data_IF_576191452456
#
_entry.id   IF_576191452456
#
_cell.length_a   1.000
_cell.length_b   1.000
_cell.length_c   1.000
_cell.angle_alpha   90.00
_cell.angle_beta   90.00
_cell.angle_gamma   90.00
#
_symmetry.space_group_name_H-M   'P 1'
#
loop_
_entity.id
_entity.type
_entity.pdbx_description
1 polymer ?
#
# COMPACT_ATOMS: atom_id res chain seq x y z
N UNK A 1 -40.71 55.34 -31.77
CA UNK A 1 -39.28 55.22 -31.94
C UNK A 1 -38.26 56.16 -30.58
N UNK A 2 -37.91 55.77 -29.98
CA UNK A 2 -36.71 55.87 -29.48
C UNK A 2 -35.30 54.91 -29.66
N UNK A 3 -34.18 55.29 -30.14
CA UNK A 3 -32.98 54.46 -30.49
C UNK A 3 -32.74 53.33 -29.90
N UNK A 4 -32.53 52.24 -30.09
CA UNK A 4 -32.15 51.43 -29.63
C UNK A 4 -30.27 51.41 -29.47
N UNK A 5 -29.73 52.18 -27.96
CA UNK A 5 -28.36 51.90 -28.18
C UNK A 5 -27.78 50.71 -28.63
N UNK A 6 -27.01 50.86 -29.19
CA UNK A 6 -26.26 49.62 -29.79
C UNK A 6 -24.35 49.34 -29.02
N UNK A 7 -24.78 48.47 -27.63
CA UNK A 7 -23.66 48.01 -26.61
C UNK A 7 -22.63 47.20 -26.76
N UNK A 8 -22.10 47.39 -28.14
CA UNK A 8 -20.98 46.22 -28.74
C UNK A 8 -20.04 46.27 -27.65
N UNK A 9 -19.56 45.37 -27.27
CA UNK A 9 -18.24 45.10 -27.02
C UNK A 9 -17.39 44.09 -25.64
N UNK A 10 -18.28 43.72 -24.38
CA UNK A 10 -18.20 43.35 -23.30
C UNK A 10 -18.75 42.24 -22.60
N UNK A 11 -18.84 41.61 -21.77
CA UNK A 11 -19.39 40.52 -21.22
C UNK A 11 -21.07 41.03 -20.69
N UNK A 12 -22.07 40.62 -21.33
CA UNK A 12 -23.29 40.91 -20.66
C UNK A 12 -23.96 39.81 -19.95
N UNK A 13 -24.73 40.86 -18.81
CA UNK A 13 -25.47 39.76 -17.92
C UNK A 13 -26.80 40.42 -18.16
N UNK A 14 -27.68 39.12 -17.73
CA UNK A 14 -28.56 39.34 -18.04
C UNK A 14 -29.33 38.83 -16.49
N UNK A 15 -30.53 40.00 -16.37
CA UNK A 15 -31.21 39.80 -14.63
C UNK A 15 -32.64 39.79 -15.06
N UNK A 16 -33.06 38.67 -14.49
CA UNK A 16 -34.65 38.47 -14.39
C UNK A 16 -35.40 39.37 -13.27
N UNK A 17 -36.14 40.20 -13.15
CA UNK A 17 -36.66 41.00 -12.61
C UNK A 17 -38.26 40.47 -12.39
N UNK A 18 -39.04 39.74 -11.26
CA UNK A 18 -40.24 39.28 -10.60
C UNK A 18 -40.68 40.36 -9.61
N UNK A 19 -41.76 40.34 -9.73
CA UNK A 19 -42.38 41.54 -8.87
C UNK A 19 -43.20 40.35 -7.95
N UNK A 20 -43.66 41.22 -6.49
CA UNK A 20 -44.31 39.97 -5.73
C UNK A 20 -45.61 40.35 -5.46
N UNK A 21 -46.26 41.99 -5.95
CA UNK A 21 -47.42 41.84 -5.45
C UNK A 21 -48.30 42.08 -7.12
N UNK A 22 -49.66 41.64 -6.84
CA UNK A 22 -50.33 41.78 -8.30
C UNK A 22 -50.90 43.62 -8.30
N UNK A 23 -50.57 44.00 -8.93
CA UNK A 23 -51.63 45.31 -9.22
C UNK A 23 -52.72 44.88 -9.75
N UNK A 24 -53.80 45.01 -9.45
CA UNK A 24 -55.42 44.90 -10.17
C UNK A 24 -55.33 45.43 -11.34
N UNK A 25 -54.48 44.56 -12.59
CA UNK A 25 -54.60 44.69 -13.82
C UNK A 25 -54.11 43.87 -14.84
N UNK A 26 -53.96 44.17 -15.82
CA UNK A 26 -52.56 43.48 -17.02
C UNK A 26 -51.73 44.18 -16.38
N UNK A 27 -50.32 43.40 -16.76
CA UNK A 27 -49.58 43.93 -16.33
C UNK A 27 -48.22 44.07 -17.61
N UNK A 28 -47.93 44.45 -18.67
CA UNK A 28 -47.71 44.48 -20.09
C UNK A 28 -45.76 44.85 -20.09
N UNK A 29 -45.17 44.62 -21.04
CA UNK A 29 -43.85 44.77 -21.21
C UNK A 29 -43.05 46.39 -21.06
N UNK A 30 -44.73 47.05 -21.51
CA UNK A 30 -44.21 48.22 -21.31
C UNK A 30 -44.13 48.48 -19.70
N UNK A 31 -45.47 48.02 -19.10
CA UNK A 31 -45.39 48.46 -17.72
C UNK A 31 -44.11 48.21 -16.94
N UNK A 32 -43.39 46.97 -17.43
CA UNK A 32 -42.08 46.64 -16.67
C UNK A 32 -40.79 47.35 -17.21
N UNK A 33 -40.81 48.13 -18.37
CA UNK A 33 -39.85 48.85 -18.44
C UNK A 33 -39.87 50.28 -17.92
N UNK A 34 -40.97 51.03 -17.57
CA UNK A 34 -41.19 51.95 -17.10
C UNK A 34 -40.97 51.95 -15.61
N UNK A 35 -41.36 50.79 -15.18
CA UNK A 35 -40.59 50.61 -13.60
C UNK A 35 -39.56 50.25 -13.79
N UNK A 36 -38.61 49.71 -14.32
CA UNK A 36 -37.27 49.45 -14.54
C UNK A 36 -36.72 50.88 -14.74
N UNK A 37 -36.76 51.88 -15.43
CA UNK A 37 -36.37 53.07 -15.80
C UNK A 37 -36.98 54.08 -14.25
N UNK A 38 -38.11 53.95 -14.22
CA UNK A 38 -38.47 54.88 -13.07
C UNK A 38 -37.46 54.58 -11.57
N UNK A 39 -37.33 53.09 -11.55
CA UNK A 39 -36.50 52.68 -10.09
C UNK A 39 -34.96 53.41 -10.47
N UNK A 40 -34.51 52.76 -11.49
CA UNK A 40 -32.92 53.41 -12.47
C UNK A 40 -32.63 54.65 -11.95
N UNK A 41 -33.45 56.00 -12.51
CA UNK A 41 -33.85 56.85 -12.85
C UNK A 41 -33.56 57.69 -11.34
N UNK A 42 -34.80 57.15 -10.31
CA UNK A 42 -34.78 57.88 -9.04
C UNK A 42 -33.84 57.52 -8.10
N UNK A 43 -33.39 56.18 -8.11
CA UNK A 43 -31.85 56.06 -7.36
C UNK A 43 -30.79 56.55 -7.51
N UNK A 44 -30.31 56.47 -9.51
CA UNK A 44 -29.20 56.47 -9.40
C UNK A 44 -29.09 57.87 -10.35
N UNK A 45 -30.03 58.14 -10.85
CA UNK A 45 -30.52 59.90 -11.21
C UNK A 45 -29.47 60.07 -12.92
N UNK A 46 -28.52 60.61 -13.04
CA UNK A 46 -27.52 61.16 -13.79
C UNK A 46 -26.30 59.61 -14.19
N UNK A 47 -26.22 58.82 -13.01
CA UNK A 47 -24.90 58.63 -12.72
C UNK A 47 -25.54 56.89 -13.25
N UNK A 48 -26.99 56.36 -13.81
CA UNK A 48 -27.29 55.48 -14.18
C UNK A 48 -26.48 54.72 -15.64
N UNK A 49 -25.78 53.80 -15.28
CA UNK A 49 -25.16 53.34 -16.44
C UNK A 49 -25.90 52.70 -17.99
N UNK A 50 -25.52 52.63 -18.80
CA UNK A 50 -26.36 52.27 -20.19
C UNK A 50 -26.90 50.30 -19.60
N UNK A 51 -28.04 50.26 -20.00
CA UNK A 51 -28.80 48.89 -19.99
C UNK A 51 -29.67 48.68 -21.01
N UNK A 52 -30.36 47.68 -21.42
CA UNK A 52 -31.35 47.62 -22.98
C UNK A 52 -32.10 46.58 -21.79
N UNK A 53 -33.40 46.13 -22.32
CA UNK A 53 -34.28 45.77 -22.16
C UNK A 53 -34.09 44.07 -23.35
N UNK A 54 -34.26 42.94 -22.56
CA UNK A 54 -34.77 41.70 -22.57
C UNK A 54 -36.20 41.60 -23.27
N UNK A 55 -36.49 40.08 -23.37
CA UNK A 55 -37.98 39.35 -23.49
C UNK A 55 -38.71 39.84 -21.88
N UNK A 56 -39.88 40.10 -21.58
CA UNK A 56 -40.66 40.03 -20.81
C UNK A 56 -42.13 39.02 -21.24
N UNK A 57 -41.81 37.79 -20.17
CA UNK A 57 -42.92 37.25 -19.97
C UNK A 57 -43.92 37.70 -19.15
N UNK A 58 -45.11 37.94 -20.01
CA UNK A 58 -46.24 38.45 -19.35
C UNK A 58 -47.16 37.58 -18.33
N UNK A 59 -47.12 36.56 -18.60
CA UNK A 59 -48.20 35.53 -17.86
C UNK A 59 -46.99 35.26 -15.97
N UNK A 60 -46.09 35.27 -16.69
CA UNK A 60 -44.76 34.95 -15.45
C UNK A 60 -44.35 36.27 -14.64
N UNK A 61 -45.04 36.91 -15.54
CA UNK A 61 -44.30 38.56 -15.07
C UNK A 61 -42.69 38.38 -14.66
N UNK A 62 -42.32 38.11 -15.54
CA UNK A 62 -40.59 38.13 -15.46
C UNK A 62 -40.25 39.01 -17.11
N UNK A 63 -38.91 39.92 -16.84
CA UNK A 63 -38.55 40.65 -17.10
C UNK A 63 -37.02 40.20 -17.18
N UNK A 64 -36.58 40.99 -18.31
CA UNK A 64 -34.61 41.01 -18.21
C UNK A 64 -34.53 42.45 -18.64
N UNK A 65 -33.02 42.19 -17.88
CA UNK A 65 -32.47 43.39 -18.25
C UNK A 65 -31.00 43.10 -18.32
N UNK A 66 -30.96 43.98 -19.18
CA UNK A 66 -29.36 43.12 -19.93
C UNK A 66 -28.54 45.09 -20.09
N UNK A 67 -27.15 44.59 -18.58
CA UNK A 67 -26.16 45.67 -18.61
C UNK A 67 -24.84 45.17 -18.87
N UNK A 68 -23.61 46.15 -18.60
CA UNK A 68 -22.55 45.65 -18.93
C UNK A 68 -22.21 44.95 -17.73
N UNK A 69 -21.52 43.73 -17.58
CA UNK A 69 -20.79 43.05 -16.38
C UNK A 69 -20.83 44.02 -15.31
N UNK A 70 -19.57 44.94 -15.79
CA UNK A 70 -18.82 46.00 -14.46
C UNK A 70 -20.15 46.68 -13.72
N UNK A 71 -21.42 46.91 -14.31
CA UNK A 71 -22.26 48.15 -13.82
C UNK A 71 -23.37 47.48 -13.01
N UNK A 72 -23.48 45.81 -13.24
CA UNK A 72 -24.51 45.34 -12.67
C UNK A 72 -24.85 45.69 -11.37
N UNK A 73 -23.91 45.75 -10.29
CA UNK A 73 -23.90 45.62 -8.64
C UNK A 73 -25.01 47.10 -8.62
N UNK A 74 -24.40 48.54 -9.40
CA UNK A 74 -25.71 49.48 -9.73
C UNK A 74 -26.67 49.21 -9.89
N UNK A 75 -26.82 48.77 -10.67
CA UNK A 75 -28.22 48.21 -11.38
C UNK A 75 -29.34 47.59 -10.01
N UNK A 76 -28.55 46.64 -9.84
CA UNK A 76 -29.09 45.97 -8.42
C UNK A 76 -29.46 46.23 -7.62
N UNK A 77 -28.41 47.25 -6.99
CA UNK A 77 -28.54 48.03 -5.66
C UNK A 77 -29.78 48.97 -6.46
N UNK A 78 -30.09 49.39 -7.15
CA UNK A 78 -30.81 50.82 -7.64
C UNK A 78 -32.37 50.05 -7.37
N UNK A 79 -32.31 48.73 -7.94
CA UNK A 79 -33.15 48.24 -8.49
C UNK A 79 -34.21 47.48 -6.57
N UNK A 80 -33.36 46.88 -6.03
CA UNK A 80 -33.43 46.04 -4.66
C UNK A 80 -33.88 48.01 -3.38
N UNK A 81 -33.09 48.76 -3.69
CA UNK A 81 -33.56 49.90 -2.84
C UNK A 81 -34.48 50.48 -3.27
N UNK A 82 -35.25 50.68 -4.36
CA UNK A 82 -36.61 50.93 -4.97
C UNK A 82 -37.43 49.97 -4.34
N UNK A 83 -37.47 49.06 -4.55
CA UNK A 83 -38.37 47.86 -4.30
C UNK A 83 -38.51 47.82 -2.90
N UNK A 84 -37.75 47.93 -1.68
CA UNK A 84 -37.49 47.94 -0.47
C UNK A 84 -38.48 49.63 0.17
N UNK A 85 -37.76 50.77 -0.84
CA UNK A 85 -37.94 51.53 -0.18
C UNK A 85 -39.79 52.24 -0.92
N UNK A 86 -40.18 51.92 -1.71
CA UNK A 86 -41.52 52.60 -2.11
C UNK A 86 -42.65 51.42 -2.42
N UNK A 87 -42.27 50.27 -1.77
CA UNK A 87 -43.27 48.83 -1.31
C UNK A 87 -43.63 48.99 -2.39
N UNK A 88 -42.38 48.44 -3.40
CA UNK A 88 -43.13 47.66 -4.48
C UNK A 88 -42.19 46.44 -4.85
N UNK A 89 -41.83 45.05 -4.11
CA UNK A 89 -41.74 43.61 -4.20
C UNK A 89 -40.47 43.77 -5.13
N UNK A 90 -39.41 43.76 -5.44
CA UNK A 90 -38.78 43.08 -6.82
C UNK A 90 -37.59 42.02 -6.37
N UNK A 91 -38.14 40.96 -6.90
CA UNK A 91 -36.96 39.89 -6.51
C UNK A 91 -36.29 39.85 -7.73
N UNK A 92 -34.80 39.56 -7.92
CA UNK A 92 -34.12 39.68 -8.95
C UNK A 92 -33.49 38.78 -8.85
N UNK A 93 -32.86 37.65 -9.98
CA UNK A 93 -32.84 36.66 -10.47
C UNK A 93 -31.50 36.69 -11.46
N UNK A 94 -29.95 36.45 -10.82
CA UNK A 94 -29.24 35.73 -11.96
C UNK A 94 -29.46 35.01 -12.64
N UNK A 95 -29.00 34.79 -14.00
CA UNK A 95 -29.28 33.56 -14.72
C UNK A 95 -27.61 33.48 -15.72
N UNK A 96 -26.88 32.74 -15.14
CA UNK A 96 -25.64 32.19 -15.78
C UNK A 96 -25.81 31.03 -16.19
N UNK A 97 -25.45 31.00 -17.25
CA UNK A 97 -25.07 29.47 -17.98
C UNK A 97 -24.12 28.89 -17.05
N UNK A 98 -24.50 28.71 -15.61
CA UNK A 98 -22.81 28.03 -14.80
C UNK A 98 -22.77 26.81 -15.08
N UNK A 99 -24.08 25.76 -15.68
CA UNK A 99 -23.72 24.34 -15.33
C UNK A 99 -23.27 23.84 -16.74
N UNK A 100 -23.08 24.68 -17.71
CA UNK A 100 -22.08 24.14 -18.87
C UNK A 100 -20.42 24.25 -18.25
N UNK A 101 -20.66 25.10 -17.62
CA UNK A 101 -19.09 25.82 -17.30
C UNK A 101 -18.21 25.03 -15.86
N UNK A 102 -19.10 24.68 -14.80
CA UNK A 102 -19.05 23.51 -14.50
C UNK A 102 -18.66 22.48 -14.41
N UNK A 103 -19.78 21.80 -15.96
CA UNK A 103 -18.98 20.18 -16.20
C UNK A 103 -18.06 20.43 -17.04
N UNK A 104 -17.40 21.40 -17.62
CA UNK A 104 -16.31 21.81 -18.21
C UNK A 104 -15.26 21.73 -17.18
N UNK A 105 -15.77 22.41 -16.46
CA UNK A 105 -14.20 22.49 -15.02
C UNK A 105 -14.40 20.90 -14.77
N UNK A 106 -15.15 20.32 -14.25
CA UNK A 106 -14.98 19.05 -13.63
C UNK A 106 -14.43 17.75 -14.76
N UNK A 107 -14.54 18.21 -15.99
CA UNK A 107 -14.20 17.51 -16.99
C UNK A 107 -12.54 17.72 -17.17
N UNK A 108 -12.40 19.04 -17.39
CA UNK A 108 -10.68 19.52 -17.50
C UNK A 108 -10.13 19.36 -16.13
N UNK A 109 -10.56 19.33 -14.84
CA UNK A 109 -9.52 18.79 -13.47
C UNK A 109 -9.65 16.90 -13.80
N UNK A 110 -10.85 15.91 -13.80
CA UNK A 110 -10.65 15.05 -14.30
C UNK A 110 -9.50 14.64 -15.38
N UNK A 111 -9.67 15.11 -16.54
CA UNK A 111 -8.38 15.04 -17.23
C UNK A 111 -6.86 15.44 -16.82
N UNK A 112 -7.11 16.37 -16.44
CA UNK A 112 -5.32 16.79 -15.34
C UNK A 112 -5.14 15.69 -14.07
N UNK A 113 -6.08 15.21 -13.52
CA UNK A 113 -6.04 14.13 -12.81
C UNK A 113 -4.75 12.87 -12.99
N UNK A 114 -6.17 12.13 -14.07
CA UNK A 114 -5.91 11.07 -14.85
C UNK A 114 -4.42 11.61 -15.37
N UNK A 115 -3.95 12.20 -15.95
CA UNK A 115 -2.98 12.55 -16.71
C UNK A 115 -1.73 12.46 -16.32
N UNK A 116 -2.23 13.48 -14.85
CA UNK A 116 -0.72 13.14 -14.16
C UNK A 116 -0.53 11.75 -13.24
N UNK A 117 -1.66 10.92 -12.80
CA UNK A 117 -1.74 9.71 -12.46
C UNK A 117 -0.90 8.77 -13.91
N UNK A 118 -1.21 9.15 -14.75
CA UNK A 118 -0.49 8.67 -16.24
C UNK A 118 0.74 8.87 -15.97
N UNK A 119 1.28 9.91 -16.13
CA UNK A 119 2.76 10.43 -16.52
C UNK A 119 3.29 9.58 -15.02
N UNK A 120 3.33 9.61 -13.72
CA UNK A 120 3.07 9.23 -12.94
C UNK A 120 3.33 7.51 -13.29
N UNK A 121 2.29 6.81 -13.61
CA UNK A 121 3.18 5.49 -13.50
C UNK A 121 3.85 4.98 -14.69
N UNK A 122 3.98 6.21 -15.70
CA UNK A 122 4.79 5.75 -16.53
C UNK A 122 6.40 5.76 -16.09
N UNK A 123 6.67 7.20 -15.38
CA UNK A 123 7.31 7.44 -14.54
C UNK A 123 8.22 6.20 -13.65
N UNK A 124 7.41 5.74 -13.07
CA UNK A 124 7.64 4.29 -12.04
C UNK A 124 8.11 3.23 -13.26
N UNK A 125 7.01 3.13 -14.32
CA UNK A 125 7.10 1.98 -15.11
C UNK A 125 8.90 2.02 -15.28
N UNK A 126 9.26 3.25 -15.83
CA UNK A 126 10.89 3.28 -16.19
C UNK A 126 11.76 3.08 -15.15
N UNK A 127 11.76 3.30 -13.73
CA UNK A 127 12.24 3.61 -12.76
C UNK A 127 12.62 2.00 -12.20
N UNK A 128 11.44 1.24 -12.57
CA UNK A 128 11.58 0.09 -11.76
C UNK A 128 12.87 -1.19 -12.36
N UNK A 129 13.61 -1.83 -11.77
CA UNK A 129 14.73 -2.51 -12.23
C UNK A 129 13.85 -4.13 -12.52
N UNK A 130 14.72 -4.50 -13.92
CA UNK A 130 14.68 -5.66 -14.17
C UNK A 130 13.97 -6.93 -13.50
N UNK A 131 13.36 -7.46 -13.93
CA UNK A 131 12.89 -8.98 -12.87
C UNK A 131 13.98 -9.60 -13.99
N UNK A 132 14.66 -11.08 -13.00
CA UNK A 132 15.83 -11.89 -13.18
C UNK A 132 15.00 -13.30 -12.39
N UNK A 133 14.44 -13.76 -13.79
CA UNK A 133 13.99 -15.13 -13.35
C UNK A 133 15.05 -16.40 -12.65
N UNK A 134 15.20 -16.78 -12.15
CA UNK A 134 15.79 -17.76 -10.80
C UNK A 134 15.56 -18.93 -11.73
N UNK A 135 17.12 -20.06 -12.09
CA UNK A 135 17.48 -20.91 -11.62
C UNK A 135 17.47 -21.43 -10.86
N UNK A 136 17.03 -22.78 -10.07
CA UNK A 136 17.77 -23.84 -9.00
C UNK A 136 18.35 -25.00 -9.54
N UNK A 137 18.35 -25.16 -10.54
CA UNK A 137 18.76 -26.59 -11.27
C UNK A 137 20.34 -26.42 -10.81
N UNK A 138 20.95 -27.64 -10.64
CA UNK A 138 22.59 -27.64 -10.05
C UNK A 138 22.92 -26.15 -9.15
N UNK A 139 22.05 -25.89 -8.38
CA UNK A 139 22.29 -24.60 -7.52
C UNK A 139 22.87 -25.30 -5.94
N UNK A 140 23.16 -25.01 -4.94
CA UNK A 140 23.51 -25.28 -3.98
C UNK A 140 23.31 -23.81 -2.98
N UNK A 141 22.00 -24.75 -1.64
CA UNK A 141 21.10 -23.65 -1.09
C UNK A 141 21.61 -24.70 0.30
N UNK A 142 22.04 -23.12 1.33
CA UNK A 142 22.24 -23.30 2.83
C UNK A 142 20.95 -22.94 3.26
N UNK A 143 20.76 -23.70 4.12
CA UNK A 143 19.18 -23.88 4.62
C UNK A 143 19.22 -23.35 6.66
N UNK A 144 19.30 -22.93 7.00
CA UNK A 144 19.36 -22.33 8.64
C UNK A 144 17.57 -23.39 8.98
N UNK A 145 17.58 -23.55 10.63
CA UNK A 145 16.19 -24.31 10.52
C UNK A 145 16.05 -25.16 9.89
N UNK A 146 16.35 -25.89 8.90
CA UNK A 146 16.11 -27.60 7.58
C UNK A 146 15.80 -28.21 7.88
N UNK A 147 15.97 -28.31 9.76
CA UNK A 147 15.15 -29.51 10.00
C UNK A 147 13.23 -30.35 10.29
N UNK A 148 13.00 -28.75 9.92
CA UNK A 148 11.29 -29.03 10.60
C UNK A 148 10.61 -27.53 9.62
N UNK A 149 9.27 -28.02 10.09
CA UNK A 149 8.50 -26.37 9.51
C UNK A 149 8.86 -26.48 8.31
N UNK A 150 8.59 -24.81 8.08
CA UNK A 150 9.10 -23.79 6.57
C UNK A 150 10.38 -24.23 5.71
N UNK A 151 11.03 -24.34 7.13
CA UNK A 151 12.85 -24.79 6.60
C UNK A 151 13.16 -26.12 5.87
N UNK A 152 12.11 -27.25 6.54
CA UNK A 152 12.51 -28.37 5.56
C UNK A 152 11.55 -28.54 4.30
N UNK A 153 10.43 -27.64 4.31
CA UNK A 153 9.51 -27.60 3.32
C UNK A 153 10.19 -26.94 1.92
N UNK A 154 11.07 -26.00 2.34
CA UNK A 154 11.61 -25.23 1.32
C UNK A 154 12.78 -26.11 1.00
N UNK A 155 13.44 -26.84 1.80
CA UNK A 155 14.33 -28.03 1.20
C UNK A 155 13.66 -28.68 -0.01
N UNK A 156 12.52 -29.16 0.62
CA UNK A 156 12.06 -30.51 -0.30
C UNK A 156 11.61 -29.73 -1.59
N UNK A 157 10.78 -28.33 -1.30
CA UNK A 157 10.82 -28.08 -2.68
C UNK A 157 12.21 -27.15 -4.02
N UNK A 158 13.02 -27.28 -3.05
CA UNK A 158 14.27 -27.15 -3.93
C UNK A 158 14.89 -28.03 -4.51
N UNK A 159 14.89 -29.27 -3.43
CA UNK A 159 15.63 -30.47 -3.89
C UNK A 159 14.88 -31.20 -4.96
N UNK A 160 13.32 -31.32 -5.13
CA UNK A 160 12.95 -31.15 -6.14
C UNK A 160 12.72 -30.64 -7.55
N UNK A 161 13.56 -29.22 -7.65
CA UNK A 161 14.43 -28.66 -8.63
C UNK A 161 15.40 -28.81 -9.43
N UNK A 162 16.41 -30.05 -8.38
CA UNK A 162 17.90 -30.50 -8.86
C UNK A 162 18.55 -29.20 -8.33
N UNK A 163 18.31 -28.64 -7.11
CA UNK A 163 18.97 -28.15 -5.76
C UNK A 163 19.47 -28.74 -5.11
N UNK A 164 20.61 -29.25 -4.91
CA UNK A 164 21.48 -29.66 -3.39
C UNK A 164 21.56 -28.97 -2.74
N UNK A 165 21.40 -29.22 -1.22
CA UNK A 165 20.42 -28.45 -0.25
C UNK A 165 21.67 -29.08 1.45
N UNK A 166 22.01 -27.82 1.67
CA UNK A 166 23.21 -27.99 3.10
C UNK A 166 22.15 -27.55 4.38
N UNK A 167 21.49 -28.35 5.40
CA UNK A 167 20.80 -28.17 6.28
C UNK A 167 21.46 -27.96 7.41
N UNK A 168 20.89 -26.45 8.17
CA UNK A 168 21.81 -26.64 9.49
C UNK A 168 20.46 -26.19 10.71
N UNK A 169 20.77 -27.22 11.63
CA UNK A 169 19.76 -26.85 13.09
C UNK A 169 20.67 -27.87 14.02
N UNK A 170 19.81 -27.94 14.95
CA UNK A 170 20.77 -28.32 16.46
C UNK A 170 20.37 -29.80 16.58
N UNK A 171 19.32 -30.21 15.86
CA UNK A 171 18.72 -31.33 15.88
C UNK A 171 19.74 -33.18 15.21
N UNK A 172 20.89 -33.09 15.43
CA UNK A 172 20.99 -33.98 14.54
C UNK A 172 20.70 -35.08 14.06
N UNK A 173 19.72 -35.82 14.86
CA UNK A 173 19.19 -37.03 14.93
C UNK A 173 17.60 -36.45 13.70
N UNK A 174 17.05 -35.35 13.94
CA UNK A 174 16.33 -34.99 13.39
C UNK A 174 17.00 -34.52 11.77
N UNK A 175 17.50 -33.87 11.68
CA UNK A 175 18.49 -33.79 10.20
C UNK A 175 19.06 -34.85 9.44
N UNK A 176 19.05 -35.61 10.05
CA UNK A 176 19.57 -37.01 9.23
C UNK A 176 18.44 -37.39 8.67
N UNK A 177 17.57 -37.72 9.33
CA UNK A 177 16.41 -38.43 8.90
C UNK A 177 15.82 -37.51 7.83
N UNK A 178 15.62 -35.99 7.54
CA UNK A 178 15.57 -35.67 7.11
C UNK A 178 16.37 -35.20 5.73
N UNK A 179 17.48 -35.38 5.72
CA UNK A 179 17.90 -35.85 4.38
C UNK A 179 18.25 -37.22 3.90
N UNK A 180 18.19 -38.04 4.65
CA UNK A 180 17.95 -39.11 4.26
C UNK A 180 16.69 -39.32 3.24
N UNK A 181 15.89 -38.52 3.93
CA UNK A 181 14.07 -38.18 3.20
C UNK A 181 14.17 -37.55 1.46
N UNK A 182 15.52 -36.59 1.47
CA UNK A 182 15.31 -35.95 0.57
C UNK A 182 16.20 -36.12 -1.05
N UNK A 183 17.41 -37.04 -0.13
CA UNK A 183 18.29 -38.04 -0.57
C UNK A 183 17.42 -39.51 -1.64
N UNK A 184 16.67 -39.72 -0.73
CA UNK A 184 16.15 -40.52 -1.07
C UNK A 184 14.85 -40.36 -2.42
N UNK A 185 14.21 -38.90 -2.46
CA UNK A 185 13.26 -38.70 -3.25
C UNK A 185 14.39 -38.03 -4.22
N UNK A 186 15.81 -37.27 -4.34
CA UNK A 186 16.43 -36.98 -5.37
C UNK A 186 16.65 -37.67 -5.84
N UNK A 187 16.83 -39.36 -5.71
CA UNK A 187 17.43 -40.52 -6.86
C UNK A 187 16.39 -40.58 -7.32
N UNK A 188 15.09 -40.91 -6.54
CA UNK A 188 14.05 -41.37 -7.45
C UNK A 188 13.75 -40.18 -8.99
N UNK A 189 13.74 -38.67 -8.75
CA UNK A 189 13.40 -37.97 -9.53
C UNK A 189 15.07 -37.98 -10.64
N UNK A 190 15.94 -38.62 -10.41
CA UNK A 190 17.36 -38.64 -11.18
C UNK A 190 17.75 -37.70 -11.52
N UNK A 191 17.53 -36.72 -10.51
CA UNK A 191 17.84 -35.27 -11.14
C UNK A 191 19.39 -34.96 -10.20
N UNK A 192 20.15 -35.27 -9.68
CA UNK A 192 21.73 -35.81 -9.20
C UNK A 192 21.99 -34.46 -7.91
N UNK A 193 20.17 -34.17 -7.38
CA UNK A 193 20.79 -32.96 -6.23
C UNK A 193 21.05 -33.79 -4.87
N UNK A 194 21.54 -33.34 -4.44
CA UNK A 194 22.48 -34.51 -2.34
C UNK A 194 21.49 -33.24 -1.54
N UNK A 195 21.26 -33.44 -0.39
CA UNK A 195 20.81 -33.10 0.62
C UNK A 195 21.80 -33.70 1.81
N UNK A 196 23.06 -32.33 2.59
CA UNK A 196 23.74 -32.75 3.60
C UNK A 196 23.09 -31.94 4.56
N UNK A 197 24.14 -32.27 5.83
CA UNK A 197 23.53 -31.33 7.23
C UNK A 197 24.66 -31.48 8.30
N UNK A 198 24.19 -30.08 8.85
CA UNK A 198 25.04 -29.75 9.89
C UNK A 198 24.16 -29.72 10.99
N UNK A 199 24.89 -30.20 12.59
CA UNK A 199 24.72 -30.08 13.59
C UNK A 199 24.90 -28.69 14.25
N UNK A 200 23.95 -27.43 14.44
CA UNK A 200 24.92 -26.27 14.85
C UNK A 200 24.02 -25.58 15.69
N UNK A 201 24.25 -25.07 16.45
CA UNK A 201 23.67 -23.60 17.01
C UNK A 201 23.47 -22.34 15.80
N UNK A 202 22.63 -21.91 15.69
CA UNK A 202 23.02 -20.45 14.83
C UNK A 202 23.09 -19.11 15.46
N UNK A 203 23.30 -19.19 16.71
CA UNK A 203 23.55 -18.11 17.74
C UNK A 203 25.09 -18.61 18.23
N UNK A 204 25.46 -19.49 17.89
CA UNK A 204 27.41 -19.70 18.38
C UNK A 204 27.76 -18.79 17.72
N UNK A 205 29.29 -18.37 18.00
CA UNK A 205 29.98 -17.14 17.37
C UNK A 205 30.38 -17.40 15.57
N UNK A 206 30.38 -16.27 15.36
CA UNK A 206 30.87 -15.97 13.44
C UNK A 206 31.89 -17.33 12.99
N UNK A 207 32.18 -17.36 13.73
CA UNK A 207 34.18 -18.05 13.53
C UNK A 207 33.48 -19.40 13.12
N UNK A 208 31.90 -20.08 13.79
CA UNK A 208 32.07 -21.34 13.92
C UNK A 208 30.57 -21.57 13.26
N UNK A 209 29.91 -20.82 12.79
CA UNK A 209 29.35 -20.54 11.63
C UNK A 209 30.04 -20.31 10.08
N UNK A 210 31.28 -19.77 9.90
CA UNK A 210 31.90 -19.41 8.64
C UNK A 210 32.43 -21.21 8.54
N UNK A 211 33.16 -21.62 9.79
CA UNK A 211 33.69 -23.23 9.46
C UNK A 211 32.43 -23.62 9.08
N UNK A 212 31.38 -23.92 8.99
CA UNK A 212 30.68 -24.76 8.43
C UNK A 212 29.99 -24.54 7.29
N UNK A 213 29.84 -23.04 7.21
CA UNK A 213 29.92 -22.89 5.70
C UNK A 213 31.26 -22.94 4.26
N UNK A 214 32.16 -23.34 5.14
CA UNK A 214 33.34 -23.75 4.06
C UNK A 214 33.43 -24.81 4.04
N UNK A 215 32.57 -25.96 5.12
CA UNK A 215 32.60 -27.29 5.12
C UNK A 215 31.54 -27.25 4.25
N UNK A 216 30.39 -27.06 4.35
CA UNK A 216 29.45 -26.93 3.25
C UNK A 216 29.65 -26.94 1.98
N UNK A 217 30.47 -26.12 1.15
CA UNK A 217 31.14 -25.56 0.19
C UNK A 217 31.93 -26.68 -0.26
N UNK A 218 33.06 -26.93 0.40
CA UNK A 218 33.67 -28.50 -0.10
C UNK A 218 33.02 -29.73 0.02
N UNK A 219 32.00 -29.78 0.23
CA UNK A 219 31.60 -30.69 -0.03
C UNK A 219 30.17 -30.81 -1.33
N UNK A 220 29.53 -29.73 -1.81
CA UNK A 220 28.19 -29.48 -2.40
C UNK A 220 28.87 -28.32 -3.54
N UNK A 221 30.16 -27.91 -3.49
CA UNK A 221 30.14 -26.47 -4.26
C UNK A 221 29.72 -25.19 -3.65
N UNK A 222 30.37 -23.96 -3.96
CA UNK A 222 29.63 -22.40 -3.99
C UNK A 222 28.19 -22.60 -3.65
N UNK A 223 27.98 -22.04 -2.86
CA UNK A 223 26.46 -21.63 -1.98
C UNK A 223 26.15 -20.59 -2.75
N UNK A 224 24.98 -20.84 -3.49
CA UNK A 224 24.50 -19.72 -4.43
C UNK A 224 23.14 -19.30 -3.90
N UNK A 225 22.77 -19.81 -2.60
CA UNK A 225 21.38 -19.89 -2.62
C UNK A 225 21.57 -19.54 -0.60
N UNK A 226 21.32 -18.79 -0.36
CA UNK A 226 21.21 -18.51 1.52
C UNK A 226 20.07 -18.56 1.98
N UNK A 227 18.98 -19.66 2.70
CA UNK A 227 17.84 -19.38 3.19
C UNK A 227 17.84 -19.32 4.95
N UNK A 228 18.07 -17.92 5.47
CA UNK A 228 17.79 -17.43 6.64
C UNK A 228 16.62 -17.71 6.98
N UNK A 229 16.38 -19.07 7.58
CA UNK A 229 14.99 -19.65 8.12
C UNK A 229 14.87 -19.85 9.21
N UNK A 230 16.29 -20.14 9.70
CA UNK A 230 15.78 -20.08 11.67
C UNK A 230 15.60 -19.25 12.28
N UNK A 231 14.57 -19.14 13.77
CA UNK A 231 13.38 -18.48 14.42
C UNK A 231 12.62 -18.96 14.90
N UNK A 232 12.54 -18.70 16.31
CA UNK A 232 11.33 -18.51 17.25
C UNK A 232 10.43 -17.36 17.50
N UNK A 233 9.34 -17.54 17.97
CA UNK A 233 8.52 -16.72 18.58
C UNK A 233 8.73 -16.99 20.35
N UNK A 234 8.75 -16.11 20.93
CA UNK A 234 7.86 -15.88 22.23
C UNK A 234 7.33 -14.56 22.32
N UNK A 235 6.19 -15.00 23.01
CA UNK A 235 4.88 -14.26 23.03
C UNK A 235 4.86 -13.55 24.64
N UNK A 236 4.15 -12.58 25.00
CA UNK A 236 4.00 -11.77 26.01
C UNK A 236 3.75 -10.20 26.02
N UNK A 237 2.92 -9.87 27.34
CA UNK A 237 3.00 -8.57 27.47
C UNK A 237 3.82 -7.75 27.61
N UNK A 238 4.49 -6.44 27.23
CA UNK A 238 5.66 -5.87 27.78
C UNK A 238 6.56 -6.25 29.04
N UNK A 239 5.61 -5.98 30.47
CA UNK A 239 5.66 -6.17 31.46
C UNK A 239 6.29 -7.76 32.11
N UNK A 240 5.83 -8.64 31.14
CA UNK A 240 5.55 -9.85 31.65
C UNK A 240 6.71 -10.73 30.97
N UNK A 241 7.35 -10.23 29.86
CA UNK A 241 8.55 -10.75 29.85
C UNK A 241 9.79 -10.39 30.00
N UNK A 242 10.92 -11.20 30.56
CA UNK A 242 12.12 -10.94 30.81
C UNK A 242 13.02 -9.85 29.57
N UNK A 243 13.68 -9.06 29.97
CA UNK A 243 14.71 -8.68 28.87
C UNK A 243 15.62 -9.95 28.33
N UNK A 244 16.32 -10.77 28.64
CA UNK A 244 16.73 -12.25 28.50
C UNK A 244 16.02 -12.79 27.11
N UNK A 245 14.40 -12.29 27.10
CA UNK A 245 14.18 -12.93 25.77
C UNK A 245 14.38 -12.40 24.65
N UNK A 246 14.48 -10.86 24.59
CA UNK A 246 14.50 -9.90 23.46
C UNK A 246 15.94 -9.97 23.08
N UNK A 247 16.94 -10.34 24.03
CA UNK A 247 18.17 -11.09 23.67
C UNK A 247 18.20 -12.04 22.96
N UNK A 248 17.58 -13.08 23.43
CA UNK A 248 17.53 -14.47 22.99
C UNK A 248 17.05 -14.44 21.27
N UNK A 249 15.60 -13.84 20.99
CA UNK A 249 15.01 -13.42 20.19
C UNK A 249 16.01 -12.79 19.01
N UNK A 250 16.65 -11.71 19.60
CA UNK A 250 17.24 -11.15 18.82
C UNK A 250 18.24 -11.78 18.32
N UNK A 251 19.14 -12.32 19.24
CA UNK A 251 20.13 -13.47 18.40
C UNK A 251 19.83 -14.18 17.22
N UNK A 252 18.53 -14.87 18.34
CA UNK A 252 18.31 -16.20 16.99
C UNK A 252 17.81 -15.75 15.79
N UNK A 253 16.78 -14.44 15.98
CA UNK A 253 16.00 -14.16 14.55
C UNK A 253 16.80 -13.33 13.36
N UNK A 254 17.48 -12.44 14.09
CA UNK A 254 18.57 -11.35 13.36
C UNK A 254 19.97 -11.42 13.21
N UNK A 255 20.44 -11.54 14.43
CA UNK A 255 21.70 -11.73 14.51
C UNK A 255 22.19 -12.97 13.57
N UNK A 256 22.00 -13.88 13.84
CA UNK A 256 22.13 -15.42 13.36
C UNK A 256 22.91 -15.15 11.40
N UNK A 257 21.04 -14.18 11.69
CA UNK A 257 20.42 -14.22 9.92
C UNK A 257 22.33 -13.05 9.14
N UNK A 258 22.30 -12.19 9.87
CA UNK A 258 23.50 -11.22 9.96
C UNK A 258 24.60 -12.06 9.63
N UNK A 259 25.37 -13.08 10.53
CA UNK A 259 26.43 -13.97 10.43
C UNK A 259 26.58 -15.11 9.54
N UNK A 260 25.60 -15.66 9.31
CA UNK A 260 25.27 -16.58 7.87
C UNK A 260 25.52 -16.21 6.71
N UNK A 261 24.94 -14.65 6.47
CA UNK A 261 24.96 -13.38 5.40
C UNK A 261 26.43 -13.34 5.30
N UNK A 262 26.69 -12.90 6.13
CA UNK A 262 28.31 -12.72 6.22
C UNK A 262 29.56 -13.71 5.81
N UNK A 263 28.71 -14.94 6.41
CA UNK A 263 29.72 -15.86 5.60
C UNK A 263 29.64 -16.07 4.42
N UNK A 264 28.67 -15.76 3.44
CA UNK A 264 28.36 -16.52 2.04
C UNK A 264 28.88 -15.15 1.15
N UNK A 265 28.82 -14.39 1.67
CA UNK A 265 28.69 -12.86 0.58
C UNK A 265 29.44 -12.49 -0.25
N UNK A 266 31.29 -12.53 0.33
CA UNK A 266 31.91 -12.70 -0.05
C UNK A 266 31.92 -13.71 -1.45
N UNK A 267 32.22 -15.09 -1.40
CA UNK A 267 32.02 -15.78 -2.67
C UNK A 267 30.65 -15.19 -3.69
N UNK A 268 29.56 -15.07 -3.35
CA UNK A 268 28.16 -14.81 -4.02
C UNK A 268 28.88 -13.47 -4.59
N UNK A 269 29.50 -12.29 -4.28
CA UNK A 269 29.79 -11.04 -5.19
C UNK A 269 31.17 -11.59 -5.88
N UNK A 270 32.15 -12.58 -5.29
CA UNK A 270 33.07 -13.19 -6.69
C UNK A 270 32.57 -13.78 -7.65
N UNK A 271 31.57 -14.53 -7.89
CA UNK A 271 31.61 -15.44 -8.66
C UNK A 271 29.73 -14.63 -9.38
N UNK A 272 29.29 -13.52 -8.70
CA UNK A 272 28.12 -12.96 -9.07
C UNK A 272 26.92 -13.59 -9.19
N UNK A 273 26.46 -14.63 -8.97
CA UNK A 273 25.70 -15.36 -8.64
C UNK A 273 25.70 -16.41 -6.99
N UNK A 274 24.06 -14.92 -6.59
CA UNK A 274 23.62 -15.19 -5.13
C UNK A 274 22.46 -14.98 -4.63
N UNK A 275 21.59 -15.49 -3.89
CA UNK A 275 20.95 -15.25 -3.49
C UNK A 275 20.90 -15.60 -1.69
N UNK A 276 20.35 -14.63 -1.24
CA UNK A 276 19.99 -14.00 0.23
C UNK A 276 18.67 -14.10 0.62
N UNK A 277 17.83 -15.40 1.03
CA UNK A 277 16.48 -14.93 1.33
C UNK A 277 16.30 -15.22 2.73
N UNK A 278 15.27 -14.15 3.12
CA UNK A 278 14.89 -14.06 4.60
C UNK A 278 13.15 -14.34 5.00
N UNK A 279 13.20 -15.39 5.55
CA UNK A 279 11.95 -15.99 6.47
C UNK A 279 11.53 -14.87 7.29
N UNK A 280 10.94 -14.05 7.46
CA UNK A 280 10.14 -12.85 8.02
C UNK A 280 8.94 -13.60 8.59
N UNK A 281 8.17 -12.78 8.61
CA UNK A 281 6.74 -12.89 9.29
C UNK A 281 5.68 -12.20 8.80
N UNK A 282 4.51 -12.23 8.84
CA UNK A 282 3.36 -10.55 8.43
C UNK A 282 3.84 -9.69 9.70
N UNK A 283 4.36 -10.59 10.77
CA UNK A 283 4.54 -9.75 12.39
C UNK A 283 5.49 -8.40 11.95
N UNK A 284 6.54 -8.74 10.61
CA UNK A 284 7.62 -7.68 10.15
C UNK A 284 6.93 -6.77 9.26
N UNK A 285 5.71 -6.66 9.57
CA UNK A 285 5.09 -5.72 8.81
C UNK A 285 3.86 -4.99 9.30
N UNK A 286 3.40 -5.46 10.68
CA UNK A 286 1.87 -4.91 11.35
C UNK A 286 2.17 -5.28 13.13
N UNK A 287 1.94 -4.04 13.41
CA UNK A 287 2.34 -4.34 14.99
C UNK A 287 1.14 -5.63 15.33
N UNK A 288 1.27 -6.24 16.33
CA UNK A 288 0.60 -6.75 17.51
C UNK A 288 0.63 -7.05 18.47
N UNK A 289 -0.19 -6.73 19.71
CA UNK A 289 -0.13 -6.85 20.89
C UNK A 289 0.79 -8.17 21.52
N UNK A 290 1.79 -8.16 22.44
CA UNK A 290 2.32 -9.52 22.74
C UNK A 290 3.58 -9.78 21.89
N UNK A 291 3.37 -9.23 20.58
CA UNK A 291 4.50 -9.51 19.91
C UNK A 291 5.92 -8.37 19.75
N UNK A 292 5.86 -7.87 21.44
CA UNK A 292 7.32 -6.53 21.06
C UNK A 292 8.61 -7.32 21.04
N UNK A 293 8.51 -8.69 21.69
CA UNK A 293 9.96 -8.90 21.20
C UNK A 293 9.97 -9.59 20.32
N UNK A 294 9.07 -10.45 19.68
CA UNK A 294 8.99 -10.82 18.53
C UNK A 294 9.18 -10.04 16.89
N UNK A 295 8.07 -8.87 17.27
CA UNK A 295 8.16 -8.33 16.18
C UNK A 295 9.20 -7.50 15.84
N UNK A 296 9.92 -6.93 16.88
CA UNK A 296 10.66 -6.00 16.65
C UNK A 296 11.87 -6.79 16.38
N UNK A 297 12.44 -8.41 16.18
CA UNK A 297 13.27 -8.57 15.29
C UNK A 297 12.86 -9.05 13.88
N UNK A 298 11.67 -9.03 13.77
CA UNK A 298 10.95 -9.15 12.03
C UNK A 298 11.28 -8.30 11.19
N UNK A 299 10.57 -6.95 12.34
CA UNK A 299 11.57 -5.59 11.66
C UNK A 299 12.69 -5.35 11.31
N UNK A 300 13.69 -5.87 11.79
CA UNK A 300 15.12 -5.90 12.51
C UNK A 300 15.20 -6.65 11.16
N UNK A 301 15.32 -7.48 10.40
CA UNK A 301 15.21 -8.30 9.40
C UNK A 301 15.08 -7.86 8.06
N UNK A 302 13.40 -6.94 8.37
CA UNK A 302 13.18 -6.32 6.88
C UNK A 302 13.96 -5.09 7.02
N UNK A 303 14.26 -4.67 7.64
CA UNK A 303 15.23 -3.04 7.36
C UNK A 303 16.70 -3.38 7.04
N UNK A 304 17.20 -4.58 7.61
CA UNK A 304 18.70 -5.34 7.14
C UNK A 304 18.90 -5.70 6.05
N UNK A 305 17.98 -6.52 5.20
CA UNK A 305 17.43 -6.97 4.19
C UNK A 305 17.20 -5.97 2.64
N UNK A 306 16.44 -4.73 3.10
CA UNK A 306 16.33 -4.02 2.34
C UNK A 306 17.66 -2.75 2.18
N UNK A 307 17.68 -2.29 3.11
CA UNK A 307 19.50 -1.78 2.90
C UNK A 307 20.61 -2.88 2.24
N UNK A 308 20.21 -4.37 2.68
CA UNK A 308 21.38 -5.14 2.02
C UNK A 308 21.12 -5.52 0.76
N UNK A 309 19.94 -5.37 -0.31
CA UNK A 309 20.15 -5.53 -1.47
C UNK A 309 20.47 -3.98 -2.02
N UNK A 310 20.83 -3.03 -1.80
CA UNK A 310 21.29 -1.90 -2.34
C UNK A 310 22.63 -1.95 -2.44
N UNK A 311 23.18 -2.88 -1.39
CA UNK A 311 24.52 -3.07 -1.11
C UNK A 311 24.86 -4.07 -2.24
N UNK A 312 24.07 -4.61 -2.32
CA UNK A 312 24.26 -6.62 -3.09
C UNK A 312 23.93 -6.21 -4.85
N UNK A 313 23.06 -5.40 -5.35
CA UNK A 313 22.76 -4.72 -6.24
C UNK A 313 24.15 -4.82 -7.61
N UNK A 314 25.00 -3.89 -7.28
CA UNK A 314 26.11 -3.91 -8.27
C UNK A 314 26.59 -5.34 -8.43
N UNK A 315 26.60 -6.65 -7.87
CA UNK A 315 27.23 -7.50 -8.04
C UNK A 315 26.41 -8.86 -8.50
N UNK A 316 25.23 -8.49 -9.03
CA UNK A 316 24.34 -9.58 -9.38
C UNK A 316 23.57 -10.58 -8.00
N UNK A 317 24.07 -9.95 -6.54
CA UNK A 317 23.59 -10.51 -5.98
C UNK A 317 21.88 -10.42 -5.09
N UNK A 318 21.14 -11.44 -5.33
CA UNK A 318 19.54 -11.21 -5.21
C UNK A 318 19.52 -10.84 -3.44
N UNK A 319 18.46 -10.22 -3.12
CA UNK A 319 18.07 -10.43 -1.95
C UNK A 319 16.55 -10.52 -2.18
N UNK A 320 15.92 -11.46 -0.94
CA UNK A 320 14.61 -11.62 -0.96
C UNK A 320 13.90 -11.58 0.64
N UNK A 321 12.70 -11.18 0.60
CA UNK A 321 12.30 -11.53 1.81
C UNK A 321 10.58 -12.26 1.38
N UNK A 322 10.61 -13.36 2.62
CA UNK A 322 9.34 -13.77 2.83
C UNK A 322 8.31 -13.37 3.69
N UNK A 323 7.22 -13.45 3.77
CA UNK A 323 6.10 -12.99 4.77
C UNK A 323 5.27 -14.25 5.00
N UNK A 324 5.57 -15.08 5.76
CA UNK A 324 4.41 -15.97 6.15
C UNK A 324 3.40 -16.16 6.92
N UNK A 325 1.89 -16.16 7.25
CA UNK A 325 1.36 -16.10 7.98
C UNK A 325 1.65 -17.28 8.85
N UNK A 326 0.29 -17.44 9.77
CA UNK A 326 0.28 -18.63 10.67
C UNK A 326 0.70 -19.75 10.06
N UNK A 327 1.04 -20.73 10.08
CA UNK A 327 1.89 -22.35 9.19
C UNK A 327 2.03 -23.17 9.99
N UNK A 328 1.04 -24.01 9.65
CA UNK A 328 0.90 -25.20 10.78
C UNK A 328 2.05 -25.90 10.69
N UNK A 329 3.20 -25.30 11.50
CA UNK A 329 4.91 -26.00 12.47
C UNK A 329 4.29 -26.59 13.61
N UNK A 330 5.71 -27.36 13.94
CA UNK A 330 5.42 -27.86 15.49
C UNK A 330 6.18 -26.93 16.02
N UNK A 331 6.67 -25.06 15.93
CA UNK A 331 6.72 -24.02 16.21
C UNK A 331 5.67 -23.39 16.77
N UNK A 332 4.64 -23.63 15.65
CA UNK A 332 3.48 -22.68 16.18
C UNK A 332 2.86 -23.50 16.87
N UNK A 333 2.71 -24.73 16.95
CA UNK A 333 1.74 -25.81 17.75
C UNK A 333 2.43 -25.44 19.21
N UNK A 334 3.81 -25.07 19.59
CA UNK A 334 4.26 -24.85 20.57
C UNK A 334 3.89 -23.14 20.90
N UNK A 335 3.84 -22.58 20.00
CA UNK A 335 3.11 -21.08 20.49
C UNK A 335 2.51 -21.21 21.12
N UNK A 336 0.83 -22.22 20.81
CA UNK A 336 -0.17 -21.93 20.77
C UNK A 336 -0.69 -22.29 22.33
N UNK A 337 0.64 -23.14 22.85
CA UNK A 337 0.54 -23.50 24.50
C UNK A 337 0.64 -22.37 25.53
N UNK A 338 1.03 -21.61 25.21
CA UNK A 338 1.77 -20.27 25.60
C UNK A 338 1.42 -18.80 25.67
N UNK A 339 0.66 -18.83 24.30
CA UNK A 339 -0.50 -17.71 23.94
C UNK A 339 -1.38 -17.21 24.84
N UNK A 340 -1.25 -16.06 25.01
CA UNK A 340 -1.84 -15.11 25.99
C UNK A 340 -2.84 -14.85 24.90
N UNK A 341 -4.34 -14.87 25.57
CA UNK A 341 -6.01 -14.92 25.40
C UNK A 341 -6.35 -13.75 24.70
N UNK A 342 -5.30 -12.73 24.82
CA UNK A 342 -5.42 -11.72 23.56
C UNK A 342 -4.97 -11.91 22.34
N UNK A 343 -3.99 -12.42 22.35
CA UNK A 343 -2.67 -12.39 21.09
C UNK A 343 -3.61 -13.62 20.38
N UNK A 344 -4.53 -14.56 21.50
CA UNK A 344 -5.26 -16.00 20.69
C UNK A 344 -6.28 -15.30 19.48
N UNK A 345 -6.98 -14.41 20.47
CA UNK A 345 -8.28 -13.60 19.37
C UNK A 345 -7.56 -12.93 18.29
N UNK A 346 -6.20 -12.11 18.44
CA UNK A 346 -6.36 -11.58 17.42
C UNK A 346 -5.71 -12.43 16.25
N UNK A 347 -4.53 -13.72 16.66
CA UNK A 347 -4.67 -14.63 15.44
C UNK A 347 -5.54 -15.54 14.90
N UNK A 348 -6.95 -15.42 15.64
CA UNK A 348 -8.07 -16.32 14.91
C UNK A 348 -9.15 -15.27 13.87
N UNK A 349 -8.38 -14.28 13.68
CA UNK A 349 -8.06 -13.65 12.08
C UNK A 349 -7.75 -13.94 11.10
N UNK A 350 -7.16 -14.80 11.28
CA UNK A 350 -5.89 -14.87 10.27
C UNK A 350 -6.25 -15.88 9.46
N UNK A 351 -5.87 -16.80 8.42
CA UNK A 351 -6.02 -17.90 8.04
C UNK A 351 -4.58 -18.89 8.63
N UNK A 352 -5.06 -20.54 8.57
CA UNK A 352 -3.54 -21.30 8.88
C UNK A 352 -2.90 -21.99 7.81
N UNK A 353 -1.73 -22.06 7.03
CA UNK A 353 -1.38 -22.39 6.09
C UNK A 353 -0.65 -23.21 6.16
N UNK A 354 -0.31 -24.68 5.64
CA UNK A 354 0.65 -25.64 5.20
C UNK A 354 1.82 -25.18 5.14
N UNK A 355 3.06 -25.58 5.52
CA UNK A 355 4.58 -25.31 5.58
C UNK A 355 5.02 -25.52 3.83
N UNK A 356 4.19 -26.72 3.17
CA UNK A 356 4.52 -27.02 1.69
C UNK A 356 3.67 -25.94 0.92
N UNK A 357 2.73 -25.27 1.41
CA UNK A 357 1.91 -24.21 0.32
C UNK A 357 2.87 -22.89 0.54
N UNK A 358 3.46 -22.33 1.80
CA UNK A 358 4.06 -21.72 1.98
C UNK A 358 5.98 -21.24 0.83
N UNK A 359 6.14 -23.18 1.14
CA UNK A 359 7.60 -23.37 0.37
C UNK A 359 7.53 -23.20 -1.07
N UNK A 360 6.17 -23.80 -1.48
CA UNK A 360 5.88 -23.07 -2.98
C UNK A 360 5.19 -22.38 -3.83
N UNK A 361 5.03 -21.56 -2.88
CA UNK A 361 4.73 -19.95 -2.90
C UNK A 361 5.76 -18.89 -2.90
N UNK A 362 6.97 -19.66 -2.39
CA UNK A 362 8.08 -18.66 -2.22
C UNK A 362 9.10 -19.27 -3.41
N UNK A 363 8.94 -20.41 -3.59
CA UNK A 363 10.12 -20.73 -4.96
C UNK A 363 9.83 -20.70 -6.23
N UNK A 364 8.22 -19.99 -6.22
CA UNK A 364 7.68 -19.35 -7.13
C UNK A 364 7.54 -18.34 -7.85
N UNK A 365 7.52 -17.52 -6.75
CA UNK A 365 7.79 -16.04 -6.48
C UNK A 365 9.36 -15.92 -6.86
N UNK A 366 10.35 -16.63 -6.48
CA UNK A 366 11.84 -16.72 -6.37
C UNK A 366 11.93 -16.68 -7.83
N UNK A 367 11.52 -17.99 -8.77
CA UNK A 367 11.62 -17.94 -10.19
C UNK A 367 11.19 -17.05 -11.07
N UNK A 368 10.07 -16.41 -10.42
CA UNK A 368 9.49 -15.18 -11.29
C UNK A 368 10.47 -13.72 -11.07
N UNK A 369 11.79 -13.89 -10.37
CA UNK A 369 12.13 -12.67 -10.01
C UNK A 369 11.82 -11.69 -8.75
N UNK A 370 10.66 -11.78 -8.39
CA UNK A 370 9.77 -10.77 -7.60
C UNK A 370 10.84 -10.91 -5.78
N UNK A 371 11.29 -9.79 -5.66
CA UNK A 371 11.68 -9.54 -3.94
C UNK A 371 10.97 -9.91 -3.20
N UNK A 372 9.66 -9.26 -3.08
CA UNK A 372 9.10 -10.44 -1.89
C UNK A 372 8.06 -11.19 -2.19
N UNK A 373 7.39 -12.22 -0.91
CA UNK A 373 6.38 -13.17 -1.34
C UNK A 373 5.88 -12.83 -0.26
N UNK A 374 4.32 -12.76 -1.02
CA UNK A 374 3.46 -12.67 0.31
C UNK A 374 2.18 -13.19 0.30
N UNK A 375 2.10 -14.18 1.40
CA UNK A 375 0.56 -15.36 1.23
C UNK A 375 -0.61 -14.95 1.39
N UNK A 376 -2.06 -15.11 0.51
CA UNK A 376 -3.05 -15.40 0.84
C UNK A 376 -3.43 -13.56 0.44
N UNK A 377 -4.25 -12.83 0.44
CA UNK A 377 -5.17 -11.82 0.14
C UNK A 377 -4.96 -10.44 1.40
N UNK A 378 -4.54 -10.99 2.97
CA UNK A 378 -4.26 -10.61 3.95
C UNK A 378 -2.82 -10.08 4.11
N UNK A 379 -1.73 -11.45 3.71
CA UNK A 379 -0.37 -10.91 3.00
C UNK A 379 -0.09 -9.82 2.26
N UNK A 380 -1.43 -9.98 0.81
CA UNK A 380 -0.64 -9.27 -0.17
C UNK A 380 -1.22 -7.64 0.33
N UNK A 381 -2.52 -8.06 1.02
CA UNK A 381 -2.55 -5.95 1.48
C UNK A 381 -1.59 -5.45 2.63
N UNK A 382 -1.57 -6.53 3.53
CA UNK A 382 0.05 -6.68 3.87
C UNK A 382 1.17 -5.69 3.41
N UNK A 383 1.30 -6.78 2.43
CA UNK A 383 2.65 -6.55 1.58
C UNK A 383 2.48 -5.17 0.37
N UNK A 384 1.41 -4.77 -0.12
CA UNK A 384 1.14 -3.32 -0.59
C UNK A 384 1.23 -2.35 0.76
N UNK A 385 0.33 -2.66 1.73
CA UNK A 385 0.41 -1.30 3.46
C UNK A 385 1.59 -1.00 3.18
N UNK A 386 2.84 -1.98 3.15
CA UNK A 386 4.19 -2.24 4.38
C UNK A 386 5.53 -1.21 2.91
N UNK A 387 4.75 -1.47 2.11
CA UNK A 387 5.47 -1.49 0.59
C UNK A 387 6.38 -0.14 1.04
N UNK A 388 6.34 0.77 1.36
CA UNK A 388 7.51 2.08 2.32
C UNK A 388 8.08 2.13 0.86
N UNK A 389 9.92 2.30 1.27
CA UNK A 389 11.04 2.15 0.51
C UNK A 389 11.56 1.26 0.02
N UNK A 390 10.83 -0.25 0.27
CA UNK A 390 11.24 -1.36 -0.29
C UNK A 390 11.40 -1.68 -1.75
N UNK A 391 12.61 -2.56 -2.19
CA UNK A 391 12.45 -2.88 -3.71
C UNK A 391 10.78 -3.46 -4.16
N UNK A 392 11.01 -2.58 -5.29
CA UNK A 392 9.64 -3.66 -6.39
C UNK A 392 10.29 -3.75 -7.80
N UNK A 393 10.01 -5.19 -8.19
CA UNK A 393 10.12 -5.22 -9.83
C UNK A 393 9.12 -5.28 -10.62
N UNK A 394 7.89 -5.47 -9.88
CA UNK A 394 6.79 -5.86 -10.69
C UNK A 394 6.01 -4.38 -10.40
N UNK A 395 6.04 -4.14 -12.21
CA UNK A 395 5.02 -3.00 -12.39
C UNK A 395 3.69 -3.25 -12.07
N UNK A 396 2.38 -3.97 -12.19
CA UNK A 396 1.58 -4.28 -11.55
C UNK A 396 1.69 -4.28 -9.88
N UNK A 397 2.62 -4.47 -9.52
CA UNK A 397 2.33 -4.44 -7.65
C UNK A 397 2.83 -3.22 -7.38
N UNK A 398 3.68 -2.36 -7.75
CA UNK A 398 3.97 -0.91 -7.53
C UNK A 398 2.91 0.12 -8.10
N UNK A 399 2.04 -0.31 -8.95
CA UNK A 399 0.77 0.24 -9.76
C UNK A 399 -0.37 -0.13 -8.44
N UNK A 400 -0.26 -0.86 -8.26
CA UNK A 400 -1.29 -1.74 -7.44
C UNK A 400 -1.14 -0.81 -5.38
N UNK A 401 -0.04 -0.42 -5.11
CA UNK A 401 0.83 0.40 -4.38
C UNK A 401 0.35 1.55 -3.84
N UNK A 402 0.62 1.84 -5.48
CA UNK A 402 0.25 3.80 -5.55
C UNK A 402 -1.28 3.98 -5.84
N UNK A 403 -2.20 2.63 -6.40
CA UNK A 403 -3.83 2.65 -6.53
C UNK A 403 -4.41 2.53 -5.36
N UNK A 404 -4.06 1.88 -4.66
CA UNK A 404 -4.67 1.20 -3.66
C UNK A 404 -4.40 1.11 -2.10
N UNK A 405 -2.72 1.61 -1.90
CA UNK A 405 -2.42 1.81 -0.61
C UNK A 405 -2.99 2.82 0.67
N UNK A 406 -3.90 4.06 -0.03
CA UNK A 406 -4.94 4.89 0.40
C UNK A 406 -6.19 4.33 1.17
N UNK A 407 -6.72 2.99 -0.01
CA UNK A 407 -8.17 2.51 0.44
C UNK A 407 -7.56 1.32 1.57
N UNK A 408 -6.69 0.97 0.96
CA UNK A 408 -6.38 -0.61 1.82
C UNK A 408 -5.64 0.02 3.23
N UNK A 409 -5.23 1.10 3.28
CA UNK A 409 -4.85 1.87 4.50
C UNK A 409 -6.18 1.89 5.58
N UNK A 410 -7.40 2.53 4.89
CA UNK A 410 -8.82 2.87 5.68
C UNK A 410 -9.24 1.36 6.10
N UNK A 411 -9.08 0.44 5.35
CA UNK A 411 -9.38 -0.82 5.55
C UNK A 411 -8.49 -1.63 7.03
N UNK A 412 -7.07 -1.29 7.51
CA UNK A 412 -6.09 -1.19 8.47
C UNK A 412 -6.65 -0.88 9.34
N UNK A 413 -6.92 0.79 9.61
CA UNK A 413 -7.73 1.31 10.61
C UNK A 413 -8.60 0.72 11.19
N UNK A 414 -9.69 -0.05 10.68
CA UNK A 414 -10.74 -1.09 10.80
C UNK A 414 -10.27 -2.21 11.46
N UNK A 415 -9.57 -2.92 10.90
CA UNK A 415 -8.82 -4.20 11.46
C UNK A 415 -7.79 -3.71 12.86
N UNK A 416 -7.23 -2.69 12.55
CA UNK A 416 -6.69 -2.03 14.37
C UNK A 416 -7.36 -1.79 15.42
N UNK A 417 -8.37 -0.98 14.84
CA UNK A 417 -9.56 -0.62 15.26
C UNK A 417 -10.34 -1.76 16.60
N UNK A 418 -9.99 -3.00 15.76
CA UNK A 418 -10.86 -4.02 15.98
C UNK A 418 -9.47 -4.83 17.37
N UNK A 419 -8.56 -4.94 16.64
CA UNK A 419 -7.85 -5.72 17.53
C UNK A 419 -7.41 -4.72 19.05
N UNK A 420 -7.28 -3.45 18.89
CA UNK A 420 -7.86 -2.71 20.01
C UNK A 420 -8.61 -3.08 20.88
N UNK A 421 -9.85 -3.25 20.57
CA UNK A 421 -11.37 -3.37 21.33
C UNK A 421 -10.93 -4.62 21.83
N UNK A 422 -10.34 -5.88 21.01
CA UNK A 422 -9.86 -7.40 21.87
C UNK A 422 -9.28 -6.70 22.92
N UNK A 423 -7.74 -5.91 22.80
CA UNK A 423 -7.20 -6.05 23.75
C UNK A 423 -7.95 -5.39 25.00
N UNK A 424 -8.85 -4.12 25.05
CA UNK A 424 -9.42 -3.47 25.93
C UNK A 424 -10.62 -4.67 26.45
N UNK A 425 -11.30 -5.64 25.37
CA UNK A 425 -12.02 -6.32 26.44
C UNK A 425 -11.69 -7.53 26.98
N UNK A 426 -10.68 -8.27 26.95
CA UNK A 426 -9.73 -9.52 27.40
C UNK A 426 -9.22 -8.40 29.01
N UNK A 427 -8.98 -7.16 28.88
CA UNK A 427 -8.85 -6.71 29.88
C UNK A 427 -9.37 -6.38 31.19
N UNK A 428 -10.97 -5.96 30.06
CA UNK A 428 -11.99 -5.77 31.20
C UNK A 428 -12.65 -7.47 31.70
N UNK A 429 -12.39 -8.11 31.17
CA UNK A 429 -11.92 -9.61 32.02
C UNK A 429 -11.42 -10.41 32.93
N UNK A 430 -10.55 -9.65 33.05
CA UNK A 430 -9.52 -9.87 34.21
C UNK A 430 -9.54 -8.99 35.20
#
# INVERSE_FOLDING_TARGET
MPRGVNLTGRRRLTFKVELGVPPKGAFTGHDFEVLVNEAIRLILGQTAPNYSFGPFNEIERKGSVVVQASDVNLIWAALSVYGRFFGKPIALHFNSNDKMDIYFSISCLTFAVVFIYGLLLILVYISLPQKKPQSFEGKHAFITGGSKGIGKAIAVALIRRGCSVSLAARNAKQLELVCNELNAFAKTKKNGAVAKYYSVDVTSSYNVLEAIVKEAESELGDINILVNNAGCAVQGSFDSLDVSVYEKQMSLNFLSSVYMTKAVVSKMKESRDGHIIFVNSAAGQCPIWGYTAYGATKFAVRGFAEALHMELLPYNVQVSIIYPPNTNTEGYQHELLTMPKELKEINSCGGLFEPEAVAECLIYNLSRGNYHTCIGLEGWMLGVLSAGGAPEKSFLQAAAQVLFGGLLRAIMLIYIGHFNWIVEKCKRKR
#
